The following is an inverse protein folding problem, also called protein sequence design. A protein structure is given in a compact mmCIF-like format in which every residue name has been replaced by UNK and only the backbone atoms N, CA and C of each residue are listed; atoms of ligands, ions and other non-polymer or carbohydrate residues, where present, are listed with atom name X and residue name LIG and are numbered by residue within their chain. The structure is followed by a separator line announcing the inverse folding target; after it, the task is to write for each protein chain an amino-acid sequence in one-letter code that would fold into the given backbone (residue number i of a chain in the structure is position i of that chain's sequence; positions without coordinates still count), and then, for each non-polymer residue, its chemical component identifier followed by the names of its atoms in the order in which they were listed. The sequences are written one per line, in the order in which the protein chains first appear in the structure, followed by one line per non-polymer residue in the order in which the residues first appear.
data_IF_275250964792
#
_entry.id   IF_275250964792
#
_cell.length_a   1.000
_cell.length_b   1.000
_cell.length_c   1.000
_cell.angle_alpha   90.00
_cell.angle_beta   90.00
_cell.angle_gamma   90.00
#
_symmetry.space_group_name_H-M   'P 1'
#
loop_
_entity.id
_entity.type
_entity.pdbx_description
1 polymer ?
#
# COMPACT_ATOMS: atom_id res chain seq x y z
N UNK A 1 -14.66 -39.86 -16.18
CA UNK A 1 -14.02 -38.48 -15.74
C UNK A 1 -14.35 -38.55 -14.91
N UNK A 2 -13.66 -38.12 -13.61
CA UNK A 2 -13.64 -37.88 -11.93
C UNK A 2 -14.15 -36.32 -12.59
N UNK A 3 -15.03 -35.72 -12.44
CA UNK A 3 -15.09 -34.09 -11.97
C UNK A 3 -14.69 -34.08 -10.65
N UNK A 4 -13.44 -33.28 -10.10
CA UNK A 4 -13.09 -32.71 -8.57
C UNK A 4 -14.33 -31.88 -8.55
N UNK A 5 -15.10 -32.06 -7.87
CA UNK A 5 -16.37 -31.16 -7.04
C UNK A 5 -15.40 -30.39 -5.63
N UNK A 6 -14.32 -30.17 -5.81
CA UNK A 6 -14.17 -29.22 -4.72
C UNK A 6 -15.07 -28.48 -4.00
N UNK A 7 -15.41 -28.42 -2.93
CA UNK A 7 -16.38 -27.39 -1.94
C UNK A 7 -15.99 -25.99 -2.58
N UNK A 8 -16.73 -25.22 -2.43
CA UNK A 8 -16.57 -23.75 -2.75
C UNK A 8 -15.90 -23.28 -1.35
N UNK A 9 -14.82 -22.37 -1.35
CA UNK A 9 -13.84 -22.06 -0.21
C UNK A 9 -14.91 -20.81 0.66
N UNK A 10 -14.78 -21.22 2.21
CA UNK A 10 -15.74 -19.83 2.68
C UNK A 10 -15.17 -19.11 2.62
N UNK A 11 -15.86 -17.82 3.15
CA UNK A 11 -15.47 -16.40 3.18
C UNK A 11 -13.96 -16.31 4.01
N UNK A 12 -13.99 -16.62 4.60
CA UNK A 12 -12.67 -17.19 5.73
C UNK A 12 -11.21 -17.58 5.07
N UNK A 13 -11.42 -18.59 4.09
CA UNK A 13 -10.58 -19.30 3.23
C UNK A 13 -9.98 -18.07 2.60
N UNK A 14 -11.23 -18.06 1.50
CA UNK A 14 -11.01 -16.92 0.70
C UNK A 14 -10.29 -15.78 0.89
N UNK A 15 -10.55 -14.73 2.29
CA UNK A 15 -9.58 -13.51 2.64
C UNK A 15 -8.47 -14.07 3.34
N UNK A 16 -8.15 -15.51 3.79
CA UNK A 16 -6.56 -15.59 4.12
C UNK A 16 -6.28 -15.86 2.92
N UNK A 17 -6.16 -16.46 1.68
CA UNK A 17 -5.98 -16.26 0.33
C UNK A 17 -5.20 -15.37 0.12
N UNK A 18 -6.69 -14.31 0.13
CA UNK A 18 -6.23 -13.15 -0.53
C UNK A 18 -4.78 -12.11 -0.11
N UNK A 19 -4.98 -12.32 1.78
CA UNK A 19 -3.85 -11.45 2.66
C UNK A 19 -2.47 -12.24 2.39
N UNK A 20 -2.81 -13.81 1.76
CA UNK A 20 -1.34 -14.31 1.26
C UNK A 20 -0.55 -13.94 0.03
N UNK A 21 -1.84 -14.00 -1.00
CA UNK A 21 -0.97 -13.16 -2.53
C UNK A 21 -0.70 -11.69 -2.40
N UNK A 22 -1.62 -10.94 -1.91
CA UNK A 22 -1.30 -9.86 -1.09
C UNK A 22 0.14 -9.44 -0.47
N UNK A 23 0.31 -10.25 0.44
CA UNK A 23 1.68 -10.37 1.04
C UNK A 23 3.22 -10.86 0.30
N UNK A 24 2.87 -11.60 -0.89
CA UNK A 24 3.80 -12.35 -1.28
C UNK A 24 4.48 -11.07 -3.10
N UNK A 25 2.67 -10.50 -3.64
CA UNK A 25 2.76 -10.21 -4.51
C UNK A 25 3.62 -8.21 -4.35
N UNK A 26 3.27 -7.96 -2.85
CA UNK A 26 3.82 -6.66 -2.55
C UNK A 26 5.71 -6.81 -2.12
N UNK A 27 5.40 -8.53 -1.41
CA UNK A 27 6.95 -8.66 -1.37
C UNK A 27 7.75 -8.36 -2.79
N UNK A 28 7.34 -9.10 -3.52
CA UNK A 28 7.90 -9.08 -4.80
C UNK A 28 8.32 -7.73 -5.76
N UNK A 29 7.33 -6.67 -5.43
CA UNK A 29 7.28 -5.54 -5.84
C UNK A 29 8.28 -4.57 -4.98
N UNK A 30 8.12 -4.45 -3.59
CA UNK A 30 9.38 -4.46 -3.21
C UNK A 30 10.85 -4.54 -3.43
N UNK A 31 10.98 -5.65 -3.41
CA UNK A 31 12.52 -6.17 -4.23
C UNK A 31 12.68 -5.64 -5.29
N UNK A 32 11.68 -5.46 -6.43
CA UNK A 32 12.11 -5.15 -7.55
C UNK A 32 12.41 -3.88 -7.68
N UNK A 33 11.67 -2.98 -7.03
CA UNK A 33 11.86 -1.47 -6.77
C UNK A 33 11.13 -0.42 -7.74
N UNK A 34 10.60 -1.27 -8.13
CA UNK A 34 9.06 -0.51 -9.22
C UNK A 34 7.84 -1.11 -9.03
N UNK A 35 6.92 -0.45 -9.63
CA UNK A 35 5.15 -0.56 -9.82
C UNK A 35 4.83 0.20 -10.71
N UNK A 36 4.22 -0.76 -11.53
CA UNK A 36 3.05 -0.72 -13.01
C UNK A 36 1.54 -1.08 -11.93
N UNK A 37 0.69 0.30 -12.23
CA UNK A 37 -0.50 -0.37 -11.44
C UNK A 37 -1.01 -0.89 -12.88
N UNK A 38 -1.08 -0.76 -13.87
CA UNK A 38 -1.50 -1.54 -14.89
C UNK A 38 -1.18 -2.88 -15.51
N UNK A 39 0.29 -3.29 -14.55
CA UNK A 39 0.67 -4.78 -14.78
C UNK A 39 0.25 -5.95 -13.82
N UNK A 40 0.90 -7.05 -14.11
CA UNK A 40 0.19 -8.05 -13.71
C UNK A 40 0.22 -8.10 -12.29
N UNK A 41 1.19 -7.46 -11.57
CA UNK A 41 1.41 -7.36 -9.97
C UNK A 41 0.45 -6.33 -9.67
N UNK A 42 0.06 -5.38 -10.24
CA UNK A 42 -1.09 -4.71 -9.93
C UNK A 42 -2.84 -5.26 -10.13
N UNK A 43 -2.73 -6.09 -11.35
CA UNK A 43 -3.99 -6.51 -11.27
C UNK A 43 -4.16 -7.52 -10.26
N UNK A 44 -3.26 -8.07 -9.61
CA UNK A 44 -2.88 -9.24 -8.61
C UNK A 44 -3.35 -8.36 -7.20
N UNK A 45 -2.85 -7.03 -6.69
CA UNK A 45 -3.30 -6.93 -5.80
C UNK A 45 -4.62 -6.14 -5.55
N UNK A 46 -5.18 -5.76 -7.14
CA UNK A 46 -6.23 -4.97 -7.30
C UNK A 46 -7.69 -6.90 -6.96
N UNK A 47 -7.39 -7.96 -7.27
CA UNK A 47 -7.90 -8.82 -7.14
C UNK A 47 -8.10 -9.42 -5.97
N UNK A 48 -7.28 -9.29 -5.03
CA UNK A 48 -6.87 -9.59 -3.53
C UNK A 48 -7.43 -8.70 -2.88
N UNK A 49 -7.32 -7.25 -3.03
CA UNK A 49 -8.12 -6.07 -2.20
C UNK A 49 -9.76 -6.17 -2.67
N UNK A 50 -9.62 -6.78 -3.59
CA UNK A 50 -11.52 -6.57 -4.62
C UNK A 50 -12.51 -8.52 -3.08
N UNK A 51 -11.26 -8.86 -3.60
CA UNK A 51 -11.50 -10.11 -2.58
C UNK A 51 -11.33 -9.95 -1.24
N UNK A 52 -10.53 -9.94 -0.78
CA UNK A 52 -10.44 -9.05 0.68
C UNK A 52 -11.48 -8.38 1.34
N UNK A 53 -12.10 -7.46 0.62
CA UNK A 53 -12.86 -6.55 1.15
C UNK A 53 -12.56 -5.99 2.36
N UNK A 54 -11.63 -5.14 2.37
CA UNK A 54 -11.32 -4.84 4.03
C UNK A 54 -11.84 -3.64 4.45
N UNK A 55 -12.28 -3.91 5.46
CA UNK A 55 -13.35 -2.73 6.13
C UNK A 55 -12.81 -1.49 5.85
N UNK A 56 -11.54 -1.09 6.06
CA UNK A 56 -11.81 0.54 5.51
C UNK A 56 -11.06 1.34 4.12
N UNK A 57 -11.76 -0.11 3.18
CA UNK A 57 -12.53 0.21 1.71
C UNK A 57 -13.60 -0.55 2.09
N UNK A 58 -14.80 -0.30 2.65
CA UNK A 58 -16.11 -0.80 2.99
C UNK A 58 -17.02 -1.10 1.67
N UNK A 59 -16.64 0.27 0.73
CA UNK A 59 -17.02 0.37 -0.60
C UNK A 59 -16.90 0.09 -1.89
N UNK A 60 -15.59 -0.52 -1.81
CA UNK A 60 -14.49 -0.20 -2.99
C UNK A 60 -14.81 -1.49 -3.85
N UNK A 61 -15.94 -2.84 -3.74
CA UNK A 61 -16.84 -3.58 -4.34
C UNK A 61 -18.38 -3.09 -4.81
N UNK A 62 -18.73 -1.49 -4.41
CA UNK A 62 -19.85 -0.62 -4.79
C UNK A 62 -19.86 -0.38 -6.08
N UNK A 63 -20.17 -0.71 -7.64
CA UNK A 63 -20.06 -0.08 -8.27
C UNK A 63 -20.78 1.18 -8.38
N UNK A 64 -21.86 1.31 -7.57
CA UNK A 64 -22.38 2.43 -7.94
C UNK A 64 -21.75 3.64 -6.57
N UNK A 65 -20.39 3.57 -5.86
CA UNK A 65 -20.03 3.85 -5.26
C UNK A 65 -18.67 4.47 -5.35
N UNK A 66 -18.06 5.67 -5.02
CA UNK A 66 -16.38 6.46 -5.03
C UNK A 66 -16.17 5.70 -3.65
N UNK A 67 -15.16 5.21 -3.38
CA UNK A 67 -14.63 4.76 -2.27
C UNK A 67 -13.45 6.02 -2.03
N UNK A 68 -14.20 7.02 -1.01
CA UNK A 68 -13.87 8.59 -1.15
C UNK A 68 -12.85 8.47 0.72
N UNK A 69 -13.59 7.90 1.50
CA UNK A 69 -12.79 7.50 2.50
C UNK A 69 -11.23 6.63 2.56
N UNK A 70 -11.32 5.51 1.92
CA UNK A 70 -10.49 4.89 1.84
C UNK A 70 -9.02 6.16 1.27
N UNK A 71 -9.17 6.76 0.32
CA UNK A 71 -8.14 8.12 -0.36
C UNK A 71 -7.90 8.33 0.65
N UNK A 72 -8.81 9.49 1.09
CA UNK A 72 -8.42 10.35 2.91
C UNK A 72 -7.61 9.25 3.53
N UNK A 73 -7.70 8.39 3.79
CA UNK A 73 -7.14 7.15 4.66
C UNK A 73 -5.62 7.11 4.54
N UNK A 74 -5.59 7.01 3.30
CA UNK A 74 -4.26 6.95 2.47
C UNK A 74 -3.24 8.51 2.52
N UNK A 75 -3.84 9.78 2.04
CA UNK A 75 -4.00 10.71 1.82
C UNK A 75 -3.11 10.70 3.74
N UNK A 76 -3.96 10.86 4.12
CA UNK A 76 -3.72 11.29 5.75
C UNK A 76 -2.47 10.26 6.22
N UNK A 77 -1.73 9.72 5.75
CA UNK A 77 -0.51 9.06 6.15
C UNK A 77 0.75 9.42 4.98
N UNK A 78 0.16 9.82 4.40
CA UNK A 78 1.57 10.31 3.52
C UNK A 78 2.15 11.81 4.22
N UNK A 79 3.64 11.99 3.83
CA UNK A 79 4.15 13.19 4.21
C UNK A 79 3.51 14.04 2.98
N UNK A 80 3.57 15.05 3.12
CA UNK A 80 3.11 16.31 1.81
C UNK A 80 4.35 16.56 1.20
N UNK A 81 4.02 16.94 -0.21
CA UNK A 81 5.37 16.63 -1.09
C UNK A 81 5.64 15.29 -1.67
N UNK A 82 5.31 14.37 -1.04
CA UNK A 82 5.70 13.08 -1.82
C UNK A 82 5.07 13.18 -3.33
N UNK A 83 4.80 13.43 -3.93
CA UNK A 83 4.09 13.51 -5.01
C UNK A 83 5.06 14.31 -6.24
N UNK A 84 6.18 15.04 -5.65
CA UNK A 84 7.07 15.83 -6.45
C UNK A 84 8.04 14.92 -6.31
N UNK A 85 8.51 13.75 -5.42
CA UNK A 85 9.32 13.35 -5.11
C UNK A 85 9.47 11.74 -6.41
N UNK A 86 10.45 11.35 -7.05
CA UNK A 86 10.94 10.58 -7.47
C UNK A 86 11.31 9.22 -6.86
N UNK A 87 12.32 9.56 -6.14
CA UNK A 87 12.59 8.46 -5.00
C UNK A 87 12.42 8.47 -3.44
N UNK A 88 12.15 7.58 -3.18
CA UNK A 88 11.52 7.49 -1.66
C UNK A 88 12.60 6.19 -1.06
N UNK A 89 13.33 6.79 -0.31
CA UNK A 89 14.10 5.94 1.01
C UNK A 89 13.97 5.47 1.89
N UNK A 90 13.74 4.49 2.92
CA UNK A 90 13.11 4.03 3.99
C UNK A 90 14.43 3.65 4.76
N UNK A 91 14.64 4.58 5.85
CA UNK A 91 15.66 4.14 6.57
C UNK A 91 14.82 4.01 8.18
N UNK A 92 15.66 3.03 9.28
CA UNK A 92 15.63 2.98 10.76
C UNK A 92 15.76 4.91 10.75
N UNK A 93 14.97 4.75 12.24
CA UNK A 93 14.95 5.64 12.72
C UNK A 93 16.63 6.36 13.22
N UNK A 94 17.43 5.43 12.90
CA UNK A 94 18.88 5.88 13.09
C UNK A 94 19.49 6.67 12.13
N UNK A 95 19.75 8.21 12.86
CA UNK A 95 20.72 8.96 11.44
C UNK A 95 20.68 10.11 11.41
N UNK A 96 19.02 10.30 11.25
CA UNK A 96 18.44 11.56 10.27
C UNK A 96 17.87 12.50 11.41
N UNK A 97 17.37 12.20 12.81
CA UNK A 97 17.61 12.87 14.10
C UNK A 97 18.54 14.31 14.36
N UNK A 98 19.34 14.15 13.55
CA UNK A 98 20.79 15.48 13.60
C UNK A 98 20.65 16.31 12.68
N UNK A 99 19.76 15.58 11.49
CA UNK A 99 19.83 16.48 10.03
C UNK A 99 19.52 17.65 9.98
N UNK A 100 19.84 19.04 9.30
CA UNK A 100 19.49 19.62 9.20
C UNK A 100 18.13 20.38 8.18
N UNK A 101 17.53 19.28 7.66
CA UNK A 101 16.52 19.06 7.33
C UNK A 101 14.79 19.34 7.85
N UNK A 102 14.20 20.07 7.35
CA UNK A 102 12.99 20.04 8.43
C UNK A 102 12.28 18.46 8.42
N UNK A 103 11.38 18.44 9.17
CA UNK A 103 10.76 17.01 10.30
C UNK A 103 9.14 17.20 9.26
N UNK A 104 8.65 16.82 8.68
CA UNK A 104 7.44 16.30 7.53
C UNK A 104 6.71 14.73 8.52
N UNK A 105 5.75 15.38 9.33
CA UNK A 105 5.11 14.36 10.06
C UNK A 105 3.75 14.10 9.37
N UNK A 106 3.43 13.16 9.05
CA UNK A 106 2.03 13.03 8.52
C UNK A 106 0.97 13.19 9.99
N UNK A 107 -0.35 13.50 9.33
CA UNK A 107 -1.74 12.83 10.70
C UNK A 107 -1.60 12.37 11.00
N UNK A 108 -1.49 10.78 10.32
CA UNK A 108 -2.15 9.32 10.74
C UNK A 108 -0.97 8.59 10.94
N UNK A 109 -0.06 9.10 10.02
CA UNK A 109 1.59 7.85 10.24
C UNK A 109 2.17 8.07 11.28
N UNK A 110 2.68 9.03 11.85
CA UNK A 110 3.56 9.79 12.76
C UNK A 110 4.75 9.45 12.68
N UNK A 111 5.67 9.03 11.57
CA UNK A 111 7.36 8.91 11.38
C UNK A 111 7.15 9.96 10.60
N UNK A 112 8.81 10.33 11.21
CA UNK A 112 9.46 11.21 10.41
C UNK A 112 9.89 11.40 9.12
N UNK A 113 9.53 12.48 8.26
CA UNK A 113 9.86 12.22 7.04
C UNK A 113 10.86 13.42 6.75
N UNK A 114 11.76 13.50 5.66
CA UNK A 114 12.73 14.45 5.43
C UNK A 114 12.60 14.78 3.89
N UNK A 115 12.46 15.61 3.56
CA UNK A 115 12.22 15.93 2.04
C UNK A 115 14.03 16.66 1.63
N UNK A 116 15.32 15.59 0.90
CA UNK A 116 16.10 15.91 1.23
C UNK A 116 16.68 16.76 -0.16
N UNK A 117 15.88 16.93 -1.17
CA UNK A 117 15.98 17.90 -2.44
C UNK A 117 13.97 17.79 -3.07
N UNK A 118 14.40 18.69 -4.38
CA UNK A 118 13.36 18.57 -4.86
C UNK A 118 12.36 17.01 -5.53
N UNK A 119 13.04 15.68 -5.70
CA UNK A 119 12.90 14.82 -6.08
C UNK A 119 13.03 13.31 -5.50
N UNK A 120 13.76 13.66 -4.11
CA UNK A 120 14.10 12.67 -3.25
C UNK A 120 13.30 13.41 -1.28
N UNK A 121 13.15 12.25 -0.92
CA UNK A 121 12.20 11.84 0.65
C UNK A 121 13.12 10.86 0.76
N UNK A 122 12.95 10.84 2.42
CA UNK A 122 13.62 9.72 3.22
C UNK A 122 12.00 10.10 4.21
N UNK A 123 11.61 8.42 4.63
CA UNK A 123 10.70 7.89 5.42
C UNK A 123 11.43 6.96 6.45
N UNK A 124 11.33 7.53 7.59
CA UNK A 124 11.52 6.28 8.73
C UNK A 124 10.73 5.50 9.07
N UNK A 125 10.72 4.02 9.02
CA UNK A 125 10.00 2.97 8.84
C UNK A 125 9.80 2.88 10.71
#
# INVERSE_FOLDING_TARGET
MHTDFSPPLTRAQESRLAIERLYITMRHLFNRGFYKPSGVSGEEIRQALLTLRPEIYGSVNDPQRVELDGLVYVMDRLPKGIEACRVITLVSREGFEHSRFPVLIPAKRRRNCYRVDQEQMVIEV
#
